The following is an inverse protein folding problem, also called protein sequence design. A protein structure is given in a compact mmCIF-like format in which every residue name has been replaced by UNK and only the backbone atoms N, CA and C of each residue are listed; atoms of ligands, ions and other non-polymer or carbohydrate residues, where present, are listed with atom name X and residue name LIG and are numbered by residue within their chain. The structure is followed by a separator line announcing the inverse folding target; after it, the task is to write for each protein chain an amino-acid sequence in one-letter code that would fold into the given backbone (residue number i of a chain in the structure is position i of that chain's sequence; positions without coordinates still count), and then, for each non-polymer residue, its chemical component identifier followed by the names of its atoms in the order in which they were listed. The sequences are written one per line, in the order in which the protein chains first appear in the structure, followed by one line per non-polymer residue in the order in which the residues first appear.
data_IF_858784795137
#
_entry.id   IF_858784795137
#
_cell.length_a   1.000
_cell.length_b   1.000
_cell.length_c   1.000
_cell.angle_alpha   90.00
_cell.angle_beta   90.00
_cell.angle_gamma   90.00
#
_symmetry.space_group_name_H-M   'P 1'
#
loop_
_entity.id
_entity.type
_entity.pdbx_description
1 polymer ?
#
# COMPACT_ATOMS: atom_id res chain seq x y z
N UNK A 1 2.75 -15.17 18.93
CA UNK A 1 1.75 -13.62 18.83
C UNK A 1 2.49 -12.62 18.13
N UNK A 2 2.18 -12.00 16.93
CA UNK A 2 3.01 -11.27 15.71
C UNK A 2 3.75 -9.96 16.77
N UNK A 3 2.88 -10.03 17.38
CA UNK A 3 3.34 -8.19 18.10
C UNK A 3 4.18 -8.53 19.40
N UNK A 4 4.68 -9.65 19.75
CA UNK A 4 5.60 -9.76 20.92
C UNK A 4 7.09 -9.63 20.35
N UNK A 5 7.30 -10.12 18.77
CA UNK A 5 8.74 -9.48 18.36
C UNK A 5 9.30 -8.22 17.90
N UNK A 6 8.12 -6.96 18.49
CA UNK A 6 8.52 -5.65 18.67
C UNK A 6 8.88 -5.21 19.94
N UNK A 7 9.99 -4.64 19.97
CA UNK A 7 11.30 -3.79 20.96
C UNK A 7 9.97 -3.51 22.02
N UNK A 8 10.15 -3.09 23.33
CA UNK A 8 9.54 -2.15 24.16
C UNK A 8 10.24 -1.41 24.61
N UNK A 9 9.81 0.14 23.79
CA UNK A 9 10.85 1.41 24.15
C UNK A 9 10.39 1.48 25.25
N UNK A 10 9.48 1.26 26.19
CA UNK A 10 9.71 2.05 27.70
C UNK A 10 10.97 1.21 28.64
N UNK A 11 11.05 2.30 29.15
CA UNK A 11 11.74 2.07 30.56
C UNK A 11 11.70 1.27 31.50
N UNK A 12 11.92 0.29 32.55
CA UNK A 12 11.65 -0.72 33.48
C UNK A 12 10.49 0.03 33.96
N UNK A 13 11.15 1.36 34.96
CA UNK A 13 9.82 1.94 35.80
C UNK A 13 8.27 2.77 34.98
N UNK A 14 8.77 1.98 33.55
CA UNK A 14 7.07 2.94 33.05
C UNK A 14 6.54 1.55 32.51
N UNK A 15 6.48 0.21 32.63
CA UNK A 15 5.97 -1.19 32.04
C UNK A 15 4.88 -1.95 32.78
N UNK A 16 3.71 -0.81 33.22
CA UNK A 16 2.70 -1.53 34.27
C UNK A 16 1.53 -1.99 33.01
N UNK A 17 1.85 -2.03 32.18
CA UNK A 17 0.99 -2.83 31.20
C UNK A 17 1.57 -3.77 30.13
N UNK A 18 1.71 -4.95 29.81
CA UNK A 18 2.31 -5.67 28.49
C UNK A 18 2.46 -4.63 27.49
N UNK A 19 3.35 -4.61 26.67
CA UNK A 19 3.37 -4.29 25.42
C UNK A 19 2.89 -4.73 24.26
N UNK A 20 2.50 -6.12 24.07
CA UNK A 20 1.74 -6.82 23.73
C UNK A 20 0.23 -6.33 23.57
N UNK A 21 -0.25 -6.74 24.83
CA UNK A 21 -1.52 -5.71 25.16
C UNK A 21 -1.88 -5.01 24.75
N UNK A 22 -0.84 -3.54 25.14
CA UNK A 22 -1.64 -2.37 24.29
C UNK A 22 -1.68 -2.19 23.14
N UNK A 23 -0.41 -2.84 22.29
CA UNK A 23 -0.49 -2.98 20.52
C UNK A 23 -1.94 -4.05 20.43
N UNK A 24 -1.89 -4.76 20.81
CA UNK A 24 -3.51 -5.55 20.20
C UNK A 24 -4.43 -4.95 20.30
N UNK A 25 -5.17 -3.96 21.64
CA UNK A 25 -5.88 -2.79 21.72
C UNK A 25 -5.55 -1.87 20.70
N UNK A 26 -4.40 -1.48 20.36
CA UNK A 26 -4.41 -0.16 19.22
C UNK A 26 -5.22 -1.10 17.39
N UNK A 27 -4.39 -2.55 17.12
CA UNK A 27 -4.75 -2.74 16.25
C UNK A 27 -6.30 -3.16 16.35
N UNK A 28 -6.79 -3.95 17.41
CA UNK A 28 -8.17 -4.40 17.44
C UNK A 28 -9.21 -3.16 17.13
N UNK A 29 -9.01 -1.59 18.27
CA UNK A 29 -9.74 -0.57 17.99
C UNK A 29 -9.54 -0.16 16.66
N UNK A 30 -8.50 0.36 15.85
CA UNK A 30 -8.60 0.51 14.86
C UNK A 30 -9.26 -0.39 13.48
N UNK A 31 -9.30 -1.66 13.88
CA UNK A 31 -10.05 -2.52 13.07
C UNK A 31 -11.39 -2.06 12.77
N UNK A 32 -11.76 -1.66 14.49
CA UNK A 32 -13.30 -1.51 14.77
C UNK A 32 -13.59 -0.02 14.30
N UNK A 33 -13.19 1.09 14.05
CA UNK A 33 -13.05 2.20 12.96
C UNK A 33 -11.99 3.27 14.21
N UNK A 34 -11.37 3.19 15.55
CA UNK A 34 -10.99 4.08 16.01
C UNK A 34 -10.05 4.99 15.28
N UNK A 35 -10.25 6.41 14.98
CA UNK A 35 -9.04 7.27 14.15
C UNK A 35 -8.42 7.98 14.72
N UNK A 36 -8.30 8.14 16.57
CA UNK A 36 -7.18 8.90 17.31
C UNK A 36 -7.07 7.88 18.34
N UNK A 37 -5.79 8.36 18.98
CA UNK A 37 -5.19 7.90 20.26
C UNK A 37 -6.57 7.96 21.44
N UNK A 38 -7.59 9.04 21.24
CA UNK A 38 -8.08 8.60 22.52
C UNK A 38 -9.53 8.23 22.04
N UNK A 39 -9.72 7.46 21.32
CA UNK A 39 -10.94 6.80 20.47
C UNK A 39 -10.24 5.45 20.81
N UNK A 40 -8.91 5.06 20.65
CA UNK A 40 -8.34 3.42 21.16
C UNK A 40 -8.71 3.27 22.65
N UNK A 41 -8.43 4.24 23.25
CA UNK A 41 -8.45 4.39 24.46
C UNK A 41 -10.33 4.20 24.97
N UNK A 42 -10.83 5.16 24.35
CA UNK A 42 -12.35 4.68 24.57
C UNK A 42 -12.80 3.24 24.23
N UNK A 43 -12.84 3.01 22.89
CA UNK A 43 -12.88 1.60 23.09
C UNK A 43 -12.59 0.54 23.79
N UNK A 44 -11.12 0.25 24.14
CA UNK A 44 -10.61 -0.35 25.20
C UNK A 44 -11.49 -0.31 26.70
N UNK A 45 -11.80 0.70 27.08
CA UNK A 45 -12.91 0.95 28.18
C UNK A 45 -14.20 0.83 28.05
N UNK A 46 -14.68 0.70 27.27
CA UNK A 46 -15.91 0.03 26.30
C UNK A 46 -16.48 -1.74 26.31
N UNK A 47 -15.30 -2.12 26.48
CA UNK A 47 -15.68 -3.68 26.38
C UNK A 47 -15.28 -4.40 27.94
N UNK A 48 -16.13 -5.14 27.86
CA UNK A 48 -16.11 -5.82 29.31
C UNK A 48 -15.01 -6.79 29.66
N UNK A 49 -15.19 -7.06 31.00
CA UNK A 49 -14.18 -7.71 31.96
C UNK A 49 -13.66 -9.25 31.13
N UNK A 50 -14.71 -9.57 30.53
CA UNK A 50 -13.89 -10.95 29.89
C UNK A 50 -13.37 -10.63 28.79
N UNK A 51 -13.00 -9.62 27.77
CA UNK A 51 -12.25 -8.65 27.04
C UNK A 51 -11.26 -8.27 27.51
N UNK A 52 -11.12 -7.58 28.47
CA UNK A 52 -10.04 -6.75 29.16
C UNK A 52 -8.56 -8.65 29.48
N UNK A 53 -9.56 -9.35 29.97
CA UNK A 53 -8.29 -10.35 30.61
C UNK A 53 -8.10 -11.34 29.65
N UNK A 54 -8.65 -11.30 28.26
CA UNK A 54 -8.17 -12.08 27.07
C UNK A 54 -7.35 -11.09 26.73
N UNK A 55 -7.33 -9.82 26.32
CA UNK A 55 -6.04 -8.50 26.22
C UNK A 55 -4.95 -8.65 27.05
N UNK A 56 -5.37 -9.39 28.58
CA UNK A 56 -4.17 -9.21 29.88
C UNK A 56 -4.15 -8.69 30.63
N UNK A 57 -5.30 -7.55 30.85
CA UNK A 57 -5.53 -6.70 31.97
C UNK A 57 -6.13 -7.25 32.75
N UNK A 58 -5.75 -7.03 34.34
CA UNK A 58 -6.73 -7.71 35.52
C UNK A 58 -8.09 -6.74 36.27
N UNK A 59 -7.08 -5.59 36.07
CA UNK A 59 -8.09 -4.61 37.40
C UNK A 59 -8.11 -3.27 36.54
N UNK A 60 -7.97 -3.15 35.72
CA UNK A 60 -8.07 -2.03 34.56
C UNK A 60 -7.18 -1.61 33.73
N UNK A 61 -7.55 -0.95 32.48
CA UNK A 61 -7.17 -0.56 31.52
C UNK A 61 -6.41 0.62 31.25
N UNK A 62 -5.34 1.16 29.91
CA UNK A 62 -4.79 2.24 30.11
C UNK A 62 -5.57 3.28 29.78
N UNK A 63 -4.74 4.71 30.05
CA UNK A 63 -5.42 5.58 29.99
C UNK A 63 -4.72 5.99 28.51
N UNK A 64 -5.62 6.83 27.83
CA UNK A 64 -5.37 7.81 26.91
C UNK A 64 -3.97 7.93 26.66
N UNK A 65 -3.17 8.79 27.26
CA UNK A 65 -1.71 9.17 27.85
C UNK A 65 -1.04 7.89 27.87
N UNK A 66 -1.55 6.75 28.12
CA UNK A 66 -0.42 5.64 28.19
C UNK A 66 -0.06 5.01 26.85
N UNK A 67 -1.30 4.69 25.87
CA UNK A 67 -1.68 4.42 24.47
C UNK A 67 -0.93 5.29 23.86
N UNK A 68 -1.13 6.47 24.08
CA UNK A 68 -0.30 7.82 23.17
C UNK A 68 0.76 7.65 23.36
N UNK A 69 1.50 8.06 24.29
CA UNK A 69 2.83 7.76 24.85
C UNK A 69 3.99 6.90 24.64
N UNK A 70 2.94 5.53 24.15
CA UNK A 70 3.88 4.18 23.96
C UNK A 70 4.33 4.30 22.56
N UNK A 71 2.50 4.65 21.40
CA UNK A 71 2.68 4.49 20.09
C UNK A 71 3.67 5.76 19.74
N UNK A 72 3.73 6.72 19.92
CA UNK A 72 4.41 7.83 19.52
C UNK A 72 5.84 7.28 19.33
N UNK A 73 6.55 6.52 20.33
CA UNK A 73 7.24 5.41 20.62
C UNK A 73 7.74 3.91 19.57
N UNK A 74 7.16 3.96 19.19
CA UNK A 74 7.05 2.83 18.37
C UNK A 74 7.73 2.58 17.44
N UNK A 75 8.75 1.96 16.96
CA UNK A 75 9.36 1.97 15.58
C UNK A 75 8.26 1.21 14.71
N UNK A 76 8.22 2.44 13.67
CA UNK A 76 6.83 2.45 12.92
C UNK A 76 7.38 1.02 11.90
N UNK A 77 8.76 0.84 10.76
CA UNK A 77 9.18 0.13 10.26
C UNK A 77 9.10 -1.31 10.93
N UNK A 78 9.46 -1.46 12.40
CA UNK A 78 9.38 -2.67 12.98
C UNK A 78 7.88 -3.41 13.23
N UNK A 79 7.13 -2.14 13.57
CA UNK A 79 5.49 -2.33 13.56
C UNK A 79 4.96 -2.81 12.39
N UNK A 80 5.40 -1.98 10.87
CA UNK A 80 4.97 -2.15 9.65
C UNK A 80 5.27 -4.01 9.21
N UNK A 81 6.83 -4.03 9.55
CA UNK A 81 6.84 -5.12 8.86
C UNK A 81 6.40 -6.61 9.76
N UNK A 82 6.06 -6.71 10.88
CA UNK A 82 5.41 -7.57 11.60
C UNK A 82 3.93 -7.49 11.31
N UNK A 83 3.18 -6.70 11.32
CA UNK A 83 1.96 -6.72 10.67
C UNK A 83 1.51 -6.97 9.65
N UNK A 84 2.46 -6.46 8.39
CA UNK A 84 2.61 -6.98 6.96
C UNK A 84 3.12 -8.57 7.13
N UNK A 85 3.42 -9.27 7.60
CA UNK A 85 3.65 -10.65 8.10
C UNK A 85 2.86 -11.09 8.69
N UNK A 86 1.73 -11.00 9.71
CA UNK A 86 0.52 -11.19 10.46
C UNK A 86 -0.36 -11.14 9.21
N UNK A 87 -0.60 -10.07 8.49
CA UNK A 87 -1.67 -10.23 6.99
C UNK A 87 -1.44 -11.46 6.21
N UNK A 88 -0.31 -11.28 6.09
CA UNK A 88 0.07 -12.13 4.98
C UNK A 88 0.28 -13.71 5.36
N UNK A 89 -0.08 -14.15 6.27
CA UNK A 89 -0.07 -15.78 6.84
C UNK A 89 -1.27 -15.72 6.69
N UNK A 90 -2.69 -15.01 7.24
CA UNK A 90 -3.88 -14.78 7.13
C UNK A 90 -4.42 -15.21 5.68
N UNK A 91 -4.04 -14.35 5.08
CA UNK A 91 -4.54 -13.97 3.24
C UNK A 91 -4.47 -15.66 2.72
N UNK A 92 -5.63 -15.96 2.15
CA UNK A 92 -5.17 -16.99 1.26
C UNK A 92 -4.27 -17.04 0.53
N UNK A 93 -3.88 -17.85 -0.30
CA UNK A 93 -2.83 -17.66 -1.45
C UNK A 93 -3.71 -17.31 -2.75
N UNK A 94 -3.56 -16.11 -3.28
CA UNK A 94 -4.82 -15.62 -4.49
C UNK A 94 -4.19 -16.85 -5.70
N UNK A 95 -4.56 -18.16 -5.92
CA UNK A 95 -4.48 -18.87 -6.93
C UNK A 95 -5.30 -18.98 -8.11
N UNK A 96 -5.03 -17.96 -9.00
CA UNK A 96 -6.02 -17.91 -10.52
C UNK A 96 -5.15 -18.85 -11.36
N UNK A 97 -5.71 -20.14 -11.39
CA UNK A 97 -5.44 -20.98 -12.64
C UNK A 97 -5.48 -20.59 -14.00
N UNK A 98 -4.56 -20.86 -14.61
CA UNK A 98 -4.35 -20.57 -16.10
C UNK A 98 -4.22 -19.05 -16.57
N UNK A 99 -3.74 -18.05 -16.06
CA UNK A 99 -2.92 -17.04 -16.45
C UNK A 99 -1.21 -16.99 -15.30
N UNK A 100 -0.88 -16.74 -16.18
CA UNK A 100 1.03 -16.36 -15.87
C UNK A 100 0.76 -15.20 -14.71
N UNK A 101 0.28 -15.44 -13.29
CA UNK A 101 0.42 -14.54 -12.53
C UNK A 101 2.00 -13.86 -11.96
N UNK A 102 1.99 -12.81 -11.78
CA UNK A 102 2.77 -12.23 -11.16
C UNK A 102 2.42 -11.79 -9.73
N UNK A 103 3.23 -11.22 -8.90
CA UNK A 103 2.81 -10.14 -7.60
C UNK A 103 3.27 -9.36 -8.40
N UNK A 104 2.16 -8.20 -7.96
CA UNK A 104 2.02 -6.67 -8.85
C UNK A 104 1.95 -5.62 -7.19
N UNK A 105 3.23 -5.34 -7.18
CA UNK A 105 3.02 -4.26 -6.39
C UNK A 105 2.97 -2.72 -6.36
N UNK A 106 2.12 -2.10 -5.93
CA UNK A 106 2.07 -0.21 -6.85
C UNK A 106 3.12 0.08 -5.66
N UNK A 107 3.66 0.97 -5.98
CA UNK A 107 4.94 1.79 -5.49
C UNK A 107 4.36 3.17 -5.91
N UNK A 108 3.64 3.98 -4.31
CA UNK A 108 3.16 5.24 -4.34
C UNK A 108 3.32 6.00 -2.75
N UNK A 109 3.20 7.68 -3.15
CA UNK A 109 3.66 8.34 -1.99
C UNK A 109 2.54 8.64 -1.40
N UNK A 110 2.46 9.36 -0.28
CA UNK A 110 1.22 9.87 0.71
C UNK A 110 1.74 10.50 1.54
N UNK A 111 1.19 12.48 1.10
CA UNK A 111 1.32 12.97 1.99
C UNK A 111 0.18 13.25 2.91
N UNK A 112 0.33 13.16 4.56
CA UNK A 112 -0.51 12.63 5.54
C UNK A 112 -0.80 14.72 5.93
N UNK A 113 -2.12 15.13 5.48
CA UNK A 113 -2.23 16.45 5.41
C UNK A 113 -2.07 17.29 6.88
N UNK A 114 -2.66 16.38 7.78
CA UNK A 114 -3.13 17.04 8.95
C UNK A 114 -2.35 16.39 10.20
N UNK A 115 -0.74 15.73 10.16
CA UNK A 115 0.28 15.52 9.92
C UNK A 115 1.30 16.52 10.01
N UNK A 116 1.37 17.52 10.75
CA UNK A 116 2.55 18.34 10.72
C UNK A 116 3.74 18.02 11.50
N UNK A 117 4.82 18.27 11.28
CA UNK A 117 6.03 17.85 12.02
C UNK A 117 6.27 19.17 13.09
N UNK A 118 6.94 19.73 14.04
CA UNK A 118 7.26 20.18 14.77
C UNK A 118 8.41 21.68 13.99
N UNK A 119 8.76 21.35 12.66
CA UNK A 119 8.80 22.87 11.58
C UNK A 119 7.95 22.42 10.83
N UNK A 120 6.85 22.65 11.12
CA UNK A 120 6.00 22.94 9.75
C UNK A 120 5.74 21.86 9.05
N UNK A 121 6.25 20.91 8.79
CA UNK A 121 6.35 20.09 7.33
C UNK A 121 5.38 18.96 7.34
N UNK A 122 4.89 18.56 6.73
CA UNK A 122 3.89 17.41 6.25
C UNK A 122 5.02 16.51 6.51
N UNK A 123 3.93 14.80 7.33
CA UNK A 123 4.82 13.79 6.87
C UNK A 123 4.62 13.26 5.52
N UNK A 124 5.31 12.59 4.73
CA UNK A 124 5.35 11.93 3.96
C UNK A 124 5.57 10.47 3.46
N UNK A 125 4.56 9.45 3.17
CA UNK A 125 5.05 8.23 3.59
C UNK A 125 4.92 7.86 1.63
N UNK A 126 6.05 6.65 1.49
CA UNK A 126 5.85 5.92 0.23
C UNK A 126 5.37 4.72 0.88
N UNK A 127 4.49 3.60 0.04
CA UNK A 127 3.94 2.30 0.48
C UNK A 127 4.35 1.46 -0.75
N UNK A 128 4.69 0.08 -0.49
CA UNK A 128 4.40 -1.06 -1.57
C UNK A 128 3.46 -1.50 -1.58
N UNK A 129 2.34 -1.16 -1.64
CA UNK A 129 0.94 -2.26 -1.83
C UNK A 129 0.70 -3.30 -2.82
N UNK A 130 0.72 -4.63 -2.14
CA UNK A 130 0.19 -5.48 -2.89
C UNK A 130 -1.22 -6.06 -3.88
N UNK A 131 -1.22 -5.62 -4.84
CA UNK A 131 -2.63 -5.13 -5.58
C UNK A 131 -3.35 -6.28 -5.51
N UNK A 132 -2.93 -7.50 -5.15
CA UNK A 132 -4.14 -8.67 -5.16
C UNK A 132 -4.75 -9.00 -3.81
N UNK A 133 -3.48 -8.69 -3.05
CA UNK A 133 -4.21 -8.98 -1.42
C UNK A 133 -4.82 -7.68 -1.26
N UNK A 134 -4.38 -6.49 -0.90
CA UNK A 134 -4.38 -5.49 -1.13
C UNK A 134 -3.58 -5.01 1.02
N UNK A 135 -2.81 -5.92 0.89
CA UNK A 135 -1.92 -5.57 2.23
C UNK A 135 -0.85 -4.58 1.72
N UNK A 136 0.13 -3.73 2.56
CA UNK A 136 0.53 -3.09 2.27
C UNK A 136 2.05 -3.94 2.83
N UNK A 137 3.03 -4.12 2.33
CA UNK A 137 4.05 -5.23 2.46
C UNK A 137 5.26 -4.21 3.06
N UNK A 138 4.80 -2.96 2.89
CA UNK A 138 6.57 -1.97 3.35
C UNK A 138 6.16 -0.61 3.01
N UNK A 139 6.42 0.14 4.19
CA UNK A 139 6.04 1.92 4.17
C UNK A 139 7.01 2.71 4.53
N UNK A 140 7.71 3.05 4.27
CA UNK A 140 8.88 4.47 4.44
C UNK A 140 8.17 5.99 4.87
N UNK A 141 9.01 6.27 5.89
CA UNK A 141 8.74 8.15 5.97
C UNK A 141 10.19 8.42 4.90
N UNK A 142 9.70 9.78 4.17
CA UNK A 142 10.29 10.52 3.02
C UNK A 142 11.28 11.54 4.50
N UNK A 143 12.52 11.35 4.58
CA UNK A 143 13.11 12.52 5.36
C UNK A 143 12.74 13.68 4.70
N UNK A 144 12.75 15.18 5.71
CA UNK A 144 11.78 15.74 5.35
C UNK A 144 12.67 16.75 4.23
N UNK A 145 13.64 16.57 4.21
CA UNK A 145 14.43 17.63 2.78
C UNK A 145 14.49 16.60 1.75
N UNK A 146 14.18 15.58 1.37
CA UNK A 146 13.82 14.40 0.25
C UNK A 146 13.17 14.37 0.10
N UNK A 147 13.05 13.75 -1.50
CA UNK A 147 12.21 13.62 -2.26
C UNK A 147 11.74 11.81 -2.43
N UNK A 148 10.59 11.36 -2.75
CA UNK A 148 10.48 9.90 -2.92
C UNK A 148 11.60 8.83 -3.43
N UNK A 149 12.42 9.57 -4.23
CA UNK A 149 13.39 8.86 -5.54
C UNK A 149 14.40 8.06 -4.05
N UNK A 150 15.12 8.80 -2.98
CA UNK A 150 16.25 8.04 -1.71
C UNK A 150 15.15 7.28 -1.51
N UNK A 151 13.75 7.39 -0.93
CA UNK A 151 13.33 6.27 -0.41
C UNK A 151 12.41 4.71 -0.99
N UNK A 152 12.90 5.01 -2.56
CA UNK A 152 12.36 3.62 -3.37
C UNK A 152 13.63 2.69 -2.95
N UNK A 153 14.76 2.86 -3.03
CA UNK A 153 15.29 1.32 -2.44
C UNK A 153 15.58 1.35 -1.25
N UNK A 154 15.25 1.63 0.13
CA UNK A 154 14.96 1.67 1.22
C UNK A 154 13.61 0.25 1.27
N UNK A 155 12.38 0.81 1.09
CA UNK A 155 11.63 0.68 0.37
C UNK A 155 11.25 -0.69 -0.23
N UNK A 156 11.88 -1.09 -0.97
CA UNK A 156 12.45 -2.75 -1.81
C UNK A 156 13.00 -3.07 -0.86
N UNK A 157 13.83 -2.89 -1.15
CA UNK A 157 14.58 -3.69 0.84
C UNK A 157 13.75 -4.30 1.63
N UNK A 158 12.87 -3.43 2.26
CA UNK A 158 11.99 -3.99 3.02
C UNK A 158 10.87 -5.00 2.10
N UNK A 159 10.39 -5.01 1.12
CA UNK A 159 9.54 -6.03 0.46
C UNK A 159 10.43 -7.23 0.01
N UNK A 160 11.25 -6.75 -0.39
CA UNK A 160 12.22 -8.38 -0.46
C UNK A 160 12.47 -8.90 1.03
N UNK A 161 12.65 -8.74 1.57
CA UNK A 161 12.97 -9.14 3.32
C UNK A 161 11.63 -10.00 3.48
N UNK A 162 10.04 -9.17 3.50
CA UNK A 162 8.86 -9.52 3.63
C UNK A 162 8.37 -10.86 2.62
N UNK A 163 8.65 -10.83 1.07
CA UNK A 163 8.87 -11.56 0.36
C UNK A 163 9.54 -13.36 0.25
N UNK A 164 10.84 -12.93 0.71
CA UNK A 164 12.24 -13.53 0.66
C UNK A 164 13.16 -13.41 -0.55
N UNK A 165 12.65 -12.67 -1.75
CA UNK A 165 13.26 -12.42 -3.05
C UNK A 165 11.66 -11.64 -4.22
N UNK A 166 12.59 -10.43 -4.65
CA UNK A 166 11.97 -9.66 -5.69
C UNK A 166 11.65 -10.82 -7.22
N UNK A 167 12.29 -11.89 -7.31
CA UNK A 167 11.89 -12.84 -8.09
C UNK A 167 10.71 -12.76 -8.46
N UNK A 168 10.53 -12.67 -9.92
CA UNK A 168 9.06 -12.67 -11.01
C UNK A 168 8.30 -11.35 -9.99
N UNK A 169 8.52 -10.60 -9.42
CA UNK A 169 7.91 -8.80 -8.95
C UNK A 169 7.89 -8.27 -9.39
N UNK A 170 6.48 -7.91 -10.06
CA UNK A 170 6.54 -6.46 -11.39
C UNK A 170 6.27 -5.53 -10.03
N UNK A 171 7.43 -4.58 -9.85
CA UNK A 171 6.82 -2.86 -9.46
C UNK A 171 5.85 -2.22 -10.44
N UNK A 172 5.15 -1.66 -10.15
CA UNK A 172 4.43 -0.71 -10.92
C UNK A 172 4.24 0.75 -10.33
N UNK A 173 5.25 1.97 -10.95
CA UNK A 173 5.59 3.06 -9.95
C UNK A 173 4.96 4.49 -10.89
N UNK A 174 4.91 5.14 -10.42
CA UNK A 174 3.85 6.49 -10.66
C UNK A 174 5.44 7.07 -11.69
N UNK A 175 5.47 8.55 -12.26
CA UNK A 175 6.24 8.56 -13.32
C UNK A 175 7.52 9.50 -13.02
N UNK A 176 7.63 9.45 -11.44
CA UNK A 176 8.61 10.27 -10.80
C UNK A 176 9.77 8.95 -10.52
N UNK A 177 9.52 7.59 -10.68
CA UNK A 177 10.18 6.59 -10.41
C UNK A 177 10.85 6.24 -11.81
N UNK A 178 10.67 6.77 -12.69
CA UNK A 178 11.25 6.57 -14.33
C UNK A 178 12.89 6.86 -13.78
N UNK A 179 13.58 5.97 -13.18
CA UNK A 179 14.38 7.04 -12.66
C UNK A 179 15.51 5.04 -13.42
N UNK A 180 16.81 5.21 -13.75
CA UNK A 180 17.63 4.42 -14.48
C UNK A 180 18.40 3.35 -13.39
N UNK A 181 18.77 4.21 -12.18
CA UNK A 181 19.19 3.15 -11.27
C UNK A 181 17.79 2.50 -10.31
N UNK A 182 16.80 2.81 -10.43
CA UNK A 182 15.65 1.74 -9.95
C UNK A 182 15.25 1.02 -10.53
N UNK A 183 15.64 1.09 -12.05
CA UNK A 183 15.10 -0.51 -13.41
C UNK A 183 16.45 -0.88 -12.67
N UNK A 184 17.72 -0.68 -12.79
CA UNK A 184 19.12 -1.55 -12.42
C UNK A 184 18.76 -2.09 -11.39
N UNK A 185 18.47 -1.72 -10.18
CA UNK A 185 18.49 -2.16 -8.81
C UNK A 185 17.25 -3.32 -8.56
N UNK A 186 16.35 -2.95 -9.70
CA UNK A 186 14.81 -3.81 -9.60
C UNK A 186 15.80 -5.17 -10.32
N UNK A 187 16.40 -5.07 -11.41
CA UNK A 187 16.42 -5.86 -12.49
C UNK A 187 17.80 -6.66 -11.58
N UNK A 188 18.61 -6.42 -10.85
CA UNK A 188 19.96 -7.30 -9.59
C UNK A 188 19.33 -8.17 -8.95
N UNK A 189 18.14 -7.53 -9.05
CA UNK A 189 17.43 -8.17 -7.65
C UNK A 189 16.20 -9.86 -8.21
N UNK A 190 16.38 -9.87 -9.33
CA UNK A 190 15.57 -10.20 -10.28
C UNK A 190 13.98 -10.03 -10.82
N UNK A 191 13.22 -8.55 -10.01
CA UNK A 191 12.62 -8.14 -10.26
C UNK A 191 12.31 -7.21 -11.56
N UNK A 192 10.90 -6.99 -11.80
CA UNK A 192 10.25 -6.26 -12.88
C UNK A 192 9.92 -4.91 -12.55
N UNK A 193 10.26 -3.67 -13.37
CA UNK A 193 9.77 -2.61 -13.38
C UNK A 193 8.92 -2.21 -14.47
N UNK A 194 7.60 -1.92 -14.12
CA UNK A 194 6.61 -0.96 -15.36
C UNK A 194 6.06 0.59 -14.73
N UNK A 195 6.39 1.40 -15.36
CA UNK A 195 6.78 2.61 -14.87
C UNK A 195 6.36 4.00 -16.17
N UNK A 196 5.51 5.19 -15.63
CA UNK A 196 4.99 5.67 -16.09
C UNK A 196 6.04 6.63 -16.67
N UNK A 197 5.82 7.18 -17.95
CA UNK A 197 7.02 7.91 -18.66
C UNK A 197 6.57 9.75 -19.08
N UNK A 198 6.80 11.09 -18.52
CA UNK A 198 5.98 12.00 -18.58
C UNK A 198 7.73 13.28 -18.67
N UNK A 199 7.52 14.45 -18.67
CA UNK A 199 8.49 15.03 -18.45
C UNK A 199 9.41 15.35 -17.86
N UNK A 200 9.74 14.39 -17.03
CA UNK A 200 10.74 14.31 -16.21
C UNK A 200 11.89 13.19 -16.52
N UNK A 201 11.28 12.34 -17.87
CA UNK A 201 12.39 11.84 -18.70
C UNK A 201 12.07 12.36 -20.29
N UNK A 202 12.67 13.58 -20.65
CA UNK A 202 11.91 14.47 -21.66
C UNK A 202 12.48 13.77 -23.32
N UNK A 203 13.41 12.80 -23.61
CA UNK A 203 14.28 12.36 -24.30
C UNK A 203 13.64 11.01 -24.51
N UNK A 204 13.43 10.27 -23.33
CA UNK A 204 12.41 8.80 -23.30
C UNK A 204 11.14 9.45 -23.58
N UNK A 205 10.81 10.07 -23.20
CA UNK A 205 9.33 10.18 -23.52
C UNK A 205 9.05 10.90 -24.72
N UNK A 206 9.60 11.69 -25.52
CA UNK A 206 9.97 11.44 -27.26
C UNK A 206 9.92 10.34 -27.84
N UNK A 207 11.17 9.62 -27.28
CA UNK A 207 11.55 8.51 -28.01
C UNK A 207 10.05 7.73 -27.88
N UNK A 208 9.49 7.26 -26.86
CA UNK A 208 8.34 6.57 -26.80
C UNK A 208 7.05 7.58 -27.56
N UNK A 209 6.66 8.63 -28.04
CA UNK A 209 6.18 9.18 -28.73
C UNK A 209 5.94 9.17 -30.09
N UNK A 210 7.52 8.73 -30.80
CA UNK A 210 7.87 8.60 -32.01
C UNK A 210 7.03 7.36 -32.74
N UNK A 211 7.21 6.34 -31.71
CA UNK A 211 7.34 4.64 -32.07
C UNK A 211 5.47 4.92 -33.26
N UNK A 212 5.84 3.92 -33.97
CA UNK A 212 4.38 4.06 -35.00
C UNK A 212 3.15 3.75 -34.86
N UNK A 213 2.77 4.15 -33.59
CA UNK A 213 1.73 3.52 -33.03
C UNK A 213 0.39 3.96 -33.72
N UNK A 214 0.39 4.34 -34.69
CA UNK A 214 -0.78 4.12 -35.96
C UNK A 214 -0.74 2.71 -36.27
N UNK A 215 0.22 1.79 -36.82
CA UNK A 215 0.77 0.74 -37.49
C UNK A 215 0.47 -0.32 -36.36
N UNK A 216 0.84 -0.01 -34.95
CA UNK A 216 0.86 -1.15 -33.98
C UNK A 216 -0.78 -1.60 -33.73
N UNK A 217 -1.16 -2.58 -33.41
CA UNK A 217 -2.68 -3.02 -33.62
C UNK A 217 -3.10 -2.52 -31.93
N UNK A 218 -4.45 -2.24 -31.92
CA UNK A 218 -5.26 -2.70 -30.32
C UNK A 218 -4.86 -3.82 -29.72
N UNK A 219 -3.91 -3.54 -28.83
CA UNK A 219 -3.66 -5.17 -27.88
C UNK A 219 -4.83 -5.53 -27.02
N UNK A 220 -5.38 -4.72 -26.49
CA UNK A 220 -6.55 -4.22 -25.57
C UNK A 220 -7.65 -3.19 -25.66
N UNK A 221 -8.92 -3.20 -25.76
CA UNK A 221 -9.92 -2.61 -25.11
C UNK A 221 -10.68 -2.82 -24.44
N UNK A 222 -11.16 -1.63 -23.45
CA UNK A 222 -11.80 -1.81 -22.42
C UNK A 222 -12.94 -0.72 -22.70
N UNK A 223 -14.54 -0.54 -22.10
CA UNK A 223 -14.88 0.17 -21.93
C UNK A 223 -16.17 0.54 -20.54
N UNK A 224 -16.35 1.14 -20.31
CA UNK A 224 -17.04 0.88 -18.48
C UNK A 224 -18.18 2.49 -18.76
N UNK A 225 -19.31 2.11 -18.24
CA UNK A 225 -19.90 3.61 -18.22
C UNK A 225 -20.51 3.34 -16.75
N UNK A 226 -20.82 4.86 -16.51
CA UNK A 226 -20.99 4.53 -14.85
C UNK A 226 -21.07 6.25 -14.25
N UNK A 227 -21.70 6.53 -13.40
CA UNK A 227 -21.80 7.74 -13.11
C UNK A 227 -21.92 8.87 -13.88
N UNK A 228 -23.15 8.62 -15.06
CA UNK A 228 -23.61 9.27 -16.12
C UNK A 228 -21.98 9.90 -17.24
N UNK A 229 -20.80 8.72 -16.99
CA UNK A 229 -19.02 9.12 -17.18
C UNK A 229 -19.36 7.44 -18.33
N UNK A 230 -18.96 7.57 -19.65
CA UNK A 230 -18.70 6.57 -20.92
C UNK A 230 -16.97 6.79 -20.74
N UNK A 231 -16.59 5.49 -20.57
CA UNK A 231 -15.02 5.97 -20.28
C UNK A 231 -14.57 4.67 -21.65
N UNK A 232 -13.78 5.04 -22.56
CA UNK A 232 -12.79 3.77 -23.32
C UNK A 232 -11.59 3.67 -22.84
N UNK A 233 -10.81 2.54 -22.85
CA UNK A 233 -9.67 2.79 -22.48
C UNK A 233 -9.17 1.70 -23.40
N UNK A 234 -8.01 1.89 -24.36
CA UNK A 234 -7.18 1.47 -25.50
C UNK A 234 -5.30 1.39 -25.23
N UNK A 235 -4.84 -0.30 -24.90
CA UNK A 235 -3.90 -0.68 -24.97
C UNK A 235 -3.20 -1.13 -26.13
N UNK A 236 -1.81 -0.08 -26.80
CA UNK A 236 -1.21 -0.88 -27.08
C UNK A 236 0.32 -1.21 -26.75
N UNK A 237 0.89 -2.03 -27.33
CA UNK A 237 2.24 -2.45 -26.78
C UNK A 237 3.48 -2.83 -28.00
N UNK A 238 4.64 -2.87 -28.00
CA UNK A 238 5.80 -2.99 -28.84
C UNK A 238 6.64 -2.94 -28.53
N UNK A 239 7.79 -4.56 -28.91
CA UNK A 239 8.50 -4.38 -27.97
C UNK A 239 9.88 -3.69 -29.16
N UNK A 240 10.64 -3.53 -27.47
CA UNK A 240 11.76 -2.38 -28.24
C UNK A 240 13.26 -2.64 -28.13
N UNK A 241 13.39 -4.19 -28.39
CA UNK A 241 14.77 -4.59 -28.37
C UNK A 241 15.30 -4.44 -29.53
N UNK A 242 15.06 -3.70 -30.77
CA UNK A 242 16.01 -3.52 -31.88
C UNK A 242 16.78 -2.56 -31.89
N UNK A 243 17.49 -2.83 -32.54
CA UNK A 243 19.00 -1.92 -32.79
C UNK A 243 18.63 -0.06 -33.01
N UNK A 244 18.51 0.58 -32.21
CA UNK A 244 18.07 1.94 -31.84
C UNK A 244 16.74 2.22 -30.77
N UNK A 245 16.75 0.77 -29.72
CA UNK A 245 15.77 0.69 -29.13
C UNK A 245 15.59 1.71 -27.87
N UNK A 246 14.85 1.68 -27.08
CA UNK A 246 14.25 2.91 -25.91
C UNK A 246 15.76 3.42 -25.26
N UNK A 247 16.12 4.15 -24.63
CA UNK A 247 17.35 4.93 -23.57
C UNK A 247 17.34 4.46 -22.43
N UNK A 248 16.26 3.65 -21.85
CA UNK A 248 15.73 2.88 -20.58
C UNK A 248 16.10 1.72 -20.06
N UNK A 249 16.90 1.38 -19.30
CA UNK A 249 17.50 0.35 -18.95
C UNK A 249 16.55 -0.94 -18.73
N UNK A 250 16.77 -2.05 -19.43
CA UNK A 250 15.95 -3.25 -19.24
C UNK A 250 14.65 -3.00 -20.19
N UNK A 251 14.47 -2.27 -20.54
CA UNK A 251 12.71 -1.55 -21.57
C UNK A 251 12.70 -2.97 -22.54
N UNK A 252 11.91 -3.81 -22.18
CA UNK A 252 11.64 -4.40 -23.16
C UNK A 252 10.22 -4.29 -23.69
N UNK A 253 9.20 -3.49 -23.72
CA UNK A 253 8.27 -3.02 -24.23
C UNK A 253 7.94 -1.61 -24.00
N UNK A 254 7.34 -0.95 -24.82
CA UNK A 254 6.66 0.18 -25.01
C UNK A 254 5.52 -0.16 -25.14
N UNK A 255 4.81 1.07 -24.31
CA UNK A 255 3.12 0.80 -23.94
C UNK A 255 2.64 1.94 -23.94
N UNK A 256 1.41 2.18 -24.83
CA UNK A 256 0.26 3.48 -25.37
C UNK A 256 -0.75 3.00 -24.62
N UNK A 257 -1.35 4.08 -23.39
CA UNK A 257 -2.13 3.89 -23.02
C UNK A 257 -3.08 4.76 -23.30
N UNK A 258 -4.33 5.05 -24.35
CA UNK A 258 -5.41 5.91 -24.66
C UNK A 258 -6.82 5.91 -23.74
N UNK A 259 -7.12 7.00 -22.82
CA UNK A 259 -7.94 6.77 -22.36
C UNK A 259 -8.88 7.95 -22.90
N UNK A 260 -10.23 8.26 -23.76
CA UNK A 260 -11.16 8.49 -24.22
C UNK A 260 -12.43 8.56 -22.96
N UNK A 261 -12.98 9.63 -22.31
CA UNK A 261 -14.12 9.96 -21.94
C UNK A 261 -14.99 11.08 -22.16
N UNK A 262 -16.05 10.62 -21.70
CA UNK A 262 -17.24 11.60 -22.47
C UNK A 262 -18.38 11.88 -20.91
N UNK A 263 -18.09 13.09 -20.84
CA UNK A 263 -18.90 13.57 -19.61
C UNK A 263 -19.97 14.60 -20.12
N UNK A 264 -21.31 14.56 -19.61
CA UNK A 264 -22.30 15.24 -20.35
C UNK A 264 -22.14 15.99 -21.43
N UNK A 265 -21.37 14.70 -22.52
CA UNK A 265 -21.31 15.44 -24.09
C UNK A 265 -20.31 15.49 -24.46
N UNK A 266 -19.09 16.27 -23.57
CA UNK A 266 -18.16 16.50 -23.49
C UNK A 266 -16.79 15.74 -23.67
N UNK A 267 -16.08 15.49 -24.45
CA UNK A 267 -15.07 14.10 -24.82
C UNK A 267 -13.94 14.78 -24.78
N UNK A 268 -13.13 14.14 -24.00
CA UNK A 268 -11.65 14.65 -23.29
C UNK A 268 -10.88 13.19 -24.13
N UNK A 269 -9.81 13.11 -24.32
CA UNK A 269 -8.39 12.46 -24.62
C UNK A 269 -7.61 12.61 -24.30
N UNK A 270 -7.53 11.53 -23.54
CA UNK A 270 -5.71 11.64 -23.00
C UNK A 270 -4.65 10.62 -22.94
N UNK A 271 -3.44 10.55 -23.07
CA UNK A 271 -2.35 9.60 -23.53
C UNK A 271 -1.32 9.08 -22.57
N UNK A 272 -1.16 7.83 -22.11
CA UNK A 272 -0.15 7.69 -20.66
C UNK A 272 1.09 6.83 -21.63
N UNK A 273 2.22 7.11 -21.77
CA UNK A 273 3.26 6.42 -22.37
C UNK A 273 4.00 5.69 -20.91
N UNK A 274 4.05 4.24 -20.79
CA UNK A 274 5.11 3.74 -20.20
C UNK A 274 6.16 2.55 -20.51
N UNK A 275 6.88 2.30 -20.10
CA UNK A 275 8.10 1.32 -20.53
C UNK A 275 7.79 0.01 -19.58
N UNK A 276 8.41 -1.14 -20.01
CA UNK A 276 8.14 -2.24 -19.05
C UNK A 276 9.09 -3.48 -19.33
N UNK A 277 9.65 -4.05 -18.23
CA UNK A 277 11.26 -4.79 -18.42
C UNK A 277 10.53 -6.12 -18.70
N UNK A 278 9.34 -6.50 -18.74
CA UNK A 278 8.79 -7.95 -19.05
C UNK A 278 8.78 -8.02 -20.65
N UNK A 279 9.21 -9.00 -21.14
CA UNK A 279 8.77 -9.71 -22.98
C UNK A 279 7.74 -9.43 -22.83
N UNK A 280 7.35 -9.52 -24.56
CA UNK A 280 5.89 -9.84 -25.12
C UNK A 280 4.94 -11.02 -24.12
N UNK A 281 5.60 -12.11 -24.34
CA UNK A 281 5.38 -13.14 -24.30
C UNK A 281 4.91 -13.51 -22.77
N UNK A 282 5.11 -12.48 -21.46
CA UNK A 282 4.74 -12.24 -20.09
C UNK A 282 3.98 -11.73 -20.13
N UNK A 283 4.16 -10.36 -21.17
CA UNK A 283 2.99 -9.49 -20.64
C UNK A 283 2.61 -8.96 -21.83
N UNK A 284 1.43 -9.59 -22.06
CA UNK A 284 0.68 -9.02 -22.96
C UNK A 284 -0.19 -7.67 -22.37
N UNK A 285 -0.82 -6.77 -23.98
CA UNK A 285 -1.81 -5.36 -23.35
C UNK A 285 -2.78 -5.51 -22.63
N UNK A 286 -3.69 -6.77 -22.40
CA UNK A 286 -4.56 -6.89 -21.58
C UNK A 286 -4.15 -6.85 -20.24
N UNK A 287 -2.76 -7.59 -19.71
CA UNK A 287 -2.17 -7.50 -18.47
C UNK A 287 -1.42 -6.38 -18.02
N UNK A 288 -0.78 -5.73 -19.18
CA UNK A 288 -0.05 -4.38 -18.99
C UNK A 288 -1.35 -2.80 -18.72
N UNK A 289 -2.07 -3.13 -19.29
CA UNK A 289 -3.54 -1.90 -19.01
C UNK A 289 -4.39 -2.51 -17.79
N UNK A 290 -4.21 -4.24 -17.31
CA UNK A 290 -4.44 -4.41 -15.77
C UNK A 290 -3.90 -3.31 -14.68
N UNK A 291 -2.28 -3.63 -15.36
CA UNK A 291 -1.11 -3.60 -13.93
C UNK A 291 -0.88 -1.88 -14.13
N UNK A 292 -1.28 -0.94 -15.46
CA UNK A 292 -0.89 -0.14 -15.21
C UNK A 292 -1.95 0.85 -14.17
N UNK A 293 -3.32 -0.05 -14.13
CA UNK A 293 -4.15 0.53 -13.31
C UNK A 293 -4.26 0.20 -11.79
N UNK A 294 -3.20 -0.61 -11.52
CA UNK A 294 -2.96 -0.76 -10.11
C UNK A 294 -2.43 0.10 -9.56
N UNK A 295 -1.47 0.66 -10.36
CA UNK A 295 -1.17 2.08 -9.79
C UNK A 295 -2.23 2.84 -9.33
N UNK A 296 -3.01 3.20 -10.44
CA UNK A 296 -4.23 3.97 -9.37
C UNK A 296 -5.47 3.07 -8.53
N UNK A 297 -4.81 1.79 -8.47
CA UNK A 297 -5.90 1.07 -7.40
C UNK A 297 -5.15 1.09 -5.94
N UNK A 298 -3.51 2.25 -6.22
CA UNK A 298 -3.27 2.34 -4.24
C UNK A 298 -4.34 3.50 -3.94
N UNK A 299 -4.12 4.93 -4.49
CA UNK A 299 -4.68 5.68 -4.29
C UNK A 299 -6.30 5.36 -4.31
N UNK A 300 -7.20 4.92 -5.07
CA UNK A 300 -8.47 4.56 -4.73
C UNK A 300 -8.47 3.56 -3.52
N UNK A 301 -8.01 2.39 -3.33
CA UNK A 301 -8.39 1.52 -2.52
C UNK A 301 -7.64 1.38 -1.05
N UNK A 302 -6.44 2.48 -1.11
CA UNK A 302 -5.44 2.59 -0.21
C UNK A 302 -5.96 4.00 0.83
N UNK A 303 -5.43 5.13 -0.12
CA UNK A 303 -5.00 6.58 0.47
C UNK A 303 -6.34 7.20 0.41
N UNK A 304 -7.46 7.26 -0.81
CA UNK A 304 -8.98 7.28 -0.53
C UNK A 304 -9.60 6.82 1.15
N UNK A 305 -9.63 5.34 1.26
CA UNK A 305 -10.26 4.96 2.12
C UNK A 305 -9.02 5.54 3.62
N UNK A 306 -7.91 5.21 3.66
CA UNK A 306 -7.46 6.06 4.63
C UNK A 306 -7.52 7.53 5.37
N UNK A 307 -7.83 8.36 4.12
CA UNK A 307 -8.86 9.43 4.63
C UNK A 307 -10.19 9.75 4.69
N UNK A 308 -10.97 9.02 3.58
CA UNK A 308 -12.49 9.27 4.05
C UNK A 308 -12.60 8.48 4.97
N UNK A 309 -12.46 6.94 5.41
CA UNK A 309 -13.10 6.18 6.20
C UNK A 309 -12.45 6.43 7.23
N UNK A 310 -10.78 6.71 7.40
CA UNK A 310 -9.84 6.27 8.37
C UNK A 310 -9.78 7.54 9.46
N UNK A 311 -10.09 8.69 8.36
CA UNK A 311 -9.83 10.09 8.80
C UNK A 311 -8.28 10.61 8.89
N UNK A 312 -7.89 9.90 8.11
CA UNK A 312 -6.12 10.40 8.29
C UNK A 312 -6.06 11.84 8.01
N UNK A 313 -6.53 12.36 7.02
CA UNK A 313 -5.78 13.72 6.91
C UNK A 313 -6.92 15.04 7.92
N UNK A 314 -7.61 14.28 8.58
CA UNK A 314 -8.05 15.24 9.67
C UNK A 314 -7.75 14.64 11.34
N UNK A 315 -6.51 13.88 11.38
CA UNK A 315 -6.15 13.14 12.40
C UNK A 315 -4.84 14.42 12.68
N UNK A 316 -4.38 14.61 14.02
CA UNK A 316 -3.46 15.81 14.00
C UNK A 316 -2.27 14.64 15.02
N UNK A 317 -2.11 13.89 14.55
CA UNK A 317 -0.55 13.04 15.15
C UNK A 317 0.65 13.54 14.67
N UNK A 318 1.35 14.18 15.58
CA UNK A 318 2.50 15.24 14.78
C UNK A 318 3.64 15.00 15.79
N UNK A 319 3.49 14.28 16.74
CA UNK A 319 4.78 13.91 17.75
C UNK A 319 5.39 12.31 17.73
N UNK A 320 6.98 12.11 17.35
CA UNK A 320 7.76 10.96 16.99
C UNK A 320 7.33 10.57 15.90
N UNK A 321 6.85 9.27 16.25
CA UNK A 321 6.29 7.97 15.12
C UNK A 321 5.07 7.70 15.02
N UNK A 322 4.17 8.41 15.95
CA UNK A 322 2.46 8.53 15.92
C UNK A 322 2.39 8.59 14.49
N UNK A 323 2.52 9.73 13.21
CA UNK A 323 1.80 9.74 12.70
C UNK A 323 2.28 7.70 11.81
N UNK A 324 3.73 7.72 11.12
CA UNK A 324 4.02 6.65 10.39
C UNK A 324 3.05 5.08 11.73
N UNK A 325 3.04 5.35 12.63
CA UNK A 325 2.65 4.25 13.49
C UNK A 325 0.80 3.89 13.02
N UNK A 326 0.77 4.96 13.26
CA UNK A 326 -1.24 5.45 12.69
C UNK A 326 -1.30 4.65 10.97
N UNK A 327 -0.43 5.51 10.35
CA UNK A 327 -0.62 4.62 8.84
C UNK A 327 -0.29 3.17 8.64
N UNK A 328 0.16 2.54 9.50
CA UNK A 328 0.50 1.33 9.44
C UNK A 328 -0.62 0.63 10.41
N UNK A 329 -1.49 1.15 11.22
CA UNK A 329 -2.35 0.56 11.75
C UNK A 329 -3.37 0.93 10.91
N UNK A 330 -4.13 2.06 10.04
CA UNK A 330 -5.01 1.68 8.97
C UNK A 330 -4.80 0.98 7.68
N UNK A 331 -3.62 0.98 7.40
CA UNK A 331 -3.18 0.38 6.20
C UNK A 331 -3.61 -1.22 6.75
N UNK A 332 -3.10 -1.84 7.96
CA UNK A 332 -3.53 -3.23 8.94
C UNK A 332 -5.12 -3.72 8.54
N UNK A 333 -5.69 -2.35 9.39
CA UNK A 333 -7.44 -2.48 9.22
C UNK A 333 -8.02 -2.65 7.99
N UNK A 334 -7.16 -2.11 7.03
CA UNK A 334 -7.95 -1.95 5.02
C UNK A 334 -7.62 -3.26 5.02
N UNK A 335 -6.14 -3.68 4.72
CA UNK A 335 -6.06 -5.35 4.77
C UNK A 335 -6.19 -6.22 5.54
N UNK A 336 -6.63 -6.21 6.52
CA UNK A 336 -7.65 -7.56 7.26
C UNK A 336 -8.63 -7.17 6.91
N UNK A 337 -9.42 -6.13 6.77
CA UNK A 337 -11.19 -5.95 5.86
C UNK A 337 -11.12 -6.86 4.86
N UNK A 338 -10.19 -6.29 3.81
CA UNK A 338 -9.69 -7.16 2.08
C UNK A 338 -9.69 -7.94 2.57
N UNK A 339 -8.92 -9.22 3.18
CA UNK A 339 -8.58 -10.05 2.94
C UNK A 339 -9.96 -11.00 3.88
N UNK A 340 -10.17 -10.32 4.42
CA UNK A 340 -11.82 -10.64 5.15
C UNK A 340 -13.17 -10.85 3.70
N UNK A 341 -12.76 -10.25 2.60
CA UNK A 341 -13.98 -10.18 1.62
C UNK A 341 -14.31 -9.05 1.64
N UNK A 342 -13.93 -8.06 2.83
CA UNK A 342 -14.62 -6.95 2.20
C UNK A 342 -14.91 -5.92 0.92
N UNK A 343 -15.57 -5.65 0.18
CA UNK A 343 -15.38 -4.45 -0.56
C UNK A 343 -15.91 -3.23 0.03
N UNK A 344 -16.47 -2.95 1.11
CA UNK A 344 -16.86 -1.86 1.73
C UNK A 344 -15.72 -1.34 3.07
N UNK A 345 -14.67 -0.71 3.19
CA UNK A 345 -14.47 -0.60 4.83
C UNK A 345 -14.95 -0.37 5.34
N UNK A 346 -16.09 1.02 5.66
CA UNK A 346 -16.71 1.80 6.44
C UNK A 346 -17.77 0.79 7.15
N UNK A 347 -18.59 0.07 6.45
CA UNK A 347 -19.08 -1.17 6.68
C UNK A 347 -18.25 -2.28 7.51
N UNK A 348 -17.43 -2.59 7.58
CA UNK A 348 -16.51 -3.47 7.82
C UNK A 348 -16.21 -3.16 9.25
N UNK A 349 -15.80 -1.79 9.32
CA UNK A 349 -15.00 -1.38 10.99
C UNK A 349 -16.56 -0.99 11.66
N UNK A 350 -17.65 -0.84 11.05
CA UNK A 350 -18.44 -0.91 12.00
C UNK A 350 -19.31 -2.43 12.44
N UNK A 351 -19.33 -2.92 11.69
CA UNK A 351 -19.56 -4.58 11.64
C UNK A 351 -18.92 -5.16 13.07
N UNK A 352 -17.23 -5.24 12.74
CA UNK A 352 -16.33 -5.29 13.68
C UNK A 352 -16.07 -4.64 14.78
N UNK A 353 -16.81 -3.08 14.92
CA UNK A 353 -16.65 -2.58 16.33
C UNK A 353 -18.13 -3.36 17.22
N UNK A 354 -19.25 -3.75 16.43
CA UNK A 354 -20.37 -4.61 17.33
C UNK A 354 -19.85 -5.57 17.52
N UNK A 355 -18.92 -6.87 17.19
CA UNK A 355 -18.23 -7.81 17.49
C UNK A 355 -16.92 -7.51 18.25
N UNK A 356 -16.72 -7.21 19.24
CA UNK A 356 -14.87 -7.00 19.30
C UNK A 356 -14.39 -8.34 20.52
N UNK A 357 -15.13 -9.25 20.67
CA UNK A 357 -14.26 -10.67 20.50
C UNK A 357 -14.22 -11.55 20.16
N UNK A 358 -14.55 -11.20 18.26
CA UNK A 358 -14.09 -11.70 17.30
C UNK A 358 -12.92 -10.71 16.64
N UNK A 359 -12.81 -9.90 17.02
CA UNK A 359 -11.20 -8.88 16.77
C UNK A 359 -10.24 -9.62 17.43
N UNK A 360 -10.74 -9.59 19.00
CA UNK A 360 -9.66 -9.64 20.02
C UNK A 360 -8.84 -11.01 19.24
N UNK A 361 -10.08 -12.39 19.37
CA UNK A 361 -9.77 -13.41 18.83
C UNK A 361 -8.86 -14.04 17.40
N UNK A 362 -9.05 -12.60 16.61
CA UNK A 362 -8.00 -12.48 15.32
C UNK A 362 -6.73 -12.19 15.69
N UNK A 363 -6.43 -11.49 16.69
CA UNK A 363 -5.17 -10.85 16.68
C UNK A 363 -4.65 -11.42 17.70
N UNK A 364 -5.06 -11.93 18.82
CA UNK A 364 -4.74 -13.05 19.84
C UNK A 364 -4.05 -14.63 19.60
N UNK A 365 -5.52 -14.93 19.17
CA UNK A 365 -4.80 -16.35 18.69
C UNK A 365 -3.89 -16.51 17.68
N UNK A 366 -2.51 -17.32 18.43
CA UNK A 366 -1.60 -17.83 17.58
C UNK A 366 -2.19 -18.46 16.41
N UNK A 367 -1.50 -18.04 15.25
CA UNK A 367 -1.93 -18.25 13.85
C UNK A 367 -2.21 -19.82 13.16
N UNK A 368 -3.34 -20.56 13.48
CA UNK A 368 -3.21 -21.75 13.20
C UNK A 368 -2.91 -22.32 11.80
N UNK A 369 -2.01 -22.11 11.81
CA UNK A 369 -0.71 -23.32 10.60
C UNK A 369 -0.49 -24.40 11.13
N UNK A 370 -0.56 -25.30 11.88
CA UNK A 370 -0.01 -26.71 11.87
C UNK A 370 -1.75 -27.66 12.28
N UNK A 371 -2.10 -27.87 11.43
CA UNK A 371 -3.06 -29.27 10.97
C UNK A 371 -3.09 -30.18 9.85
#
# INVERSE_FOLDING_TARGET
MALATVPDPRGLRGRRYPLVSILSVAVCAVLAGACTFAAIADWVRDLDRTAWGRLGFTDRVPAATTIWRLLIRIDAEVLSAVLARWLRARAAPVVVAGRRWRLVIAVDGKVERGARLADGRQVHLLSAYDTSTGIVLAQVQIAAKSNEIPAFTPLLRQVAAQLGSLNDVLVVADALHAQTGHAELLAADGGHLMVAVKGNQPTLHAQLKTLPWAQVPVGCQTRETGHGRKETRTVKAVTVNTPGGLSFPHAQQAVRITRTRTIKGKTTRETAYLTVSLPAEQAQPADLGTWARSEWHIENRLHHVRDVTLREDAHQARTGNGPAVFATLRNTSIGYHRTNGATNIARATRRANRRPHDLIDAVTRSNPTTQ
#
